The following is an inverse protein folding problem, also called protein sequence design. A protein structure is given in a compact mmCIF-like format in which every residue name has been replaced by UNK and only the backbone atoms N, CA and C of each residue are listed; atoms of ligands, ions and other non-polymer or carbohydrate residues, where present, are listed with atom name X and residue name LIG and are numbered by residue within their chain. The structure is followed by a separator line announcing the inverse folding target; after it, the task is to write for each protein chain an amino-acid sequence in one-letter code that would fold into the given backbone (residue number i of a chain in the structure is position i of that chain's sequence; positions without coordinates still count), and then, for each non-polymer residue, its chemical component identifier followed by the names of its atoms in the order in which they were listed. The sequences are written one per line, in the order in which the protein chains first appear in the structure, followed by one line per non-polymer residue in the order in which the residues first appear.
data_IF_491589942647
#
_entry.id   IF_491589942647
#
_cell.length_a   1.000
_cell.length_b   1.000
_cell.length_c   1.000
_cell.angle_alpha   90.00
_cell.angle_beta   90.00
_cell.angle_gamma   90.00
#
_symmetry.space_group_name_H-M   'P 1'
#
loop_
_entity.id
_entity.type
_entity.pdbx_description
1 polymer ?
#
# COMPACT_ATOMS: atom_id res chain seq x y z
N UNK A 1 3.03 17.90 3.65
CA UNK A 1 3.41 17.62 2.56
C UNK A 1 3.51 16.34 3.52
N UNK A 2 3.33 15.36 2.82
CA UNK A 2 3.10 13.65 3.30
C UNK A 2 3.64 12.91 1.91
N UNK A 3 4.97 12.33 2.36
CA UNK A 3 5.93 11.76 1.46
C UNK A 3 6.28 10.50 1.48
N UNK A 4 4.90 9.42 1.97
CA UNK A 4 5.56 8.03 1.51
C UNK A 4 4.69 6.85 0.74
N UNK A 5 4.07 7.32 -0.50
CA UNK A 5 2.81 6.43 -1.05
C UNK A 5 3.29 6.90 -2.59
N UNK A 6 4.39 6.93 -3.03
CA UNK A 6 5.04 6.96 -4.06
C UNK A 6 6.13 5.59 -4.76
N UNK A 7 6.02 5.48 -5.91
CA UNK A 7 6.52 3.83 -6.35
C UNK A 7 8.08 4.50 -6.38
N UNK A 8 8.92 5.66 -6.41
CA UNK A 8 9.88 6.11 -6.30
C UNK A 8 10.23 5.72 -5.14
N UNK A 9 9.82 6.05 -3.83
CA UNK A 9 9.82 5.66 -2.84
C UNK A 9 10.01 4.22 -2.07
N UNK A 10 8.91 3.41 -3.15
CA UNK A 10 8.94 1.55 -2.65
C UNK A 10 10.39 1.24 -3.29
N UNK A 11 10.42 1.80 -4.23
CA UNK A 11 11.94 0.93 -4.89
C UNK A 11 13.02 1.72 -4.48
N UNK A 12 13.46 2.57 -3.99
CA UNK A 12 14.15 3.02 -3.27
C UNK A 12 14.32 2.33 -1.98
N UNK A 13 13.21 1.80 -1.09
CA UNK A 13 13.56 1.16 0.15
C UNK A 13 13.42 0.17 -0.11
N UNK A 14 13.37 -0.68 -0.76
CA UNK A 14 13.48 -2.28 -1.92
C UNK A 14 14.88 -2.29 -1.86
N UNK A 15 15.52 -1.00 -2.88
CA UNK A 15 16.85 -1.36 -2.99
C UNK A 15 17.65 -1.33 -2.30
N UNK A 16 17.42 -0.12 -0.65
CA UNK A 16 17.92 -0.27 0.65
C UNK A 16 17.80 -1.50 1.83
N UNK A 17 16.51 -2.87 1.32
CA UNK A 17 16.88 -3.44 1.82
C UNK A 17 16.80 -4.76 1.32
N UNK A 18 17.20 -4.70 0.05
CA UNK A 18 17.73 -6.04 -0.91
C UNK A 18 16.36 -6.61 -1.09
N UNK A 19 15.41 -5.80 -1.23
CA UNK A 19 13.53 -6.62 -1.34
C UNK A 19 13.69 -6.91 -2.76
N UNK A 20 12.95 -8.46 -2.84
CA UNK A 20 13.02 -8.91 -4.46
C UNK A 20 11.09 -8.61 -4.80
N UNK A 21 10.31 -7.86 -3.96
CA UNK A 21 9.22 -7.79 -4.27
C UNK A 21 8.52 -6.29 -3.58
N UNK A 22 8.16 -5.60 -4.08
CA UNK A 22 7.30 -4.37 -3.22
C UNK A 22 6.14 -3.75 -4.36
N UNK A 23 4.90 -2.86 -3.85
CA UNK A 23 4.21 -2.37 -4.60
C UNK A 23 3.48 -1.46 -4.11
N UNK A 24 2.18 -1.12 -4.34
CA UNK A 24 1.10 0.28 -3.95
C UNK A 24 -0.23 -0.20 -3.77
N UNK A 25 -0.39 0.24 -3.24
CA UNK A 25 -2.41 0.02 -3.47
C UNK A 25 -2.88 0.28 -4.69
N UNK A 26 -2.23 1.25 -5.57
CA UNK A 26 -2.80 2.02 -6.60
C UNK A 26 -2.84 0.52 -7.70
N UNK A 27 -1.84 -0.46 -7.55
CA UNK A 27 -1.68 -1.17 -8.45
C UNK A 27 -0.44 -1.42 -9.44
N UNK A 28 0.63 -0.52 -8.90
CA UNK A 28 2.04 -0.42 -8.90
C UNK A 28 3.05 -1.69 -8.76
N UNK A 29 2.93 -2.55 -9.17
CA UNK A 29 4.11 -3.78 -8.66
C UNK A 29 5.69 -3.56 -9.06
N UNK A 30 6.54 -3.94 -7.97
CA UNK A 30 8.07 -3.59 -8.46
C UNK A 30 8.69 -5.54 -8.53
N UNK A 31 9.60 -5.57 -9.50
CA UNK A 31 9.89 -7.21 -9.29
C UNK A 31 11.02 -6.74 -9.07
N UNK A 32 11.86 -6.72 -7.92
CA UNK A 32 13.04 -6.45 -7.82
C UNK A 32 13.82 -7.51 -7.74
N UNK A 33 13.57 -8.66 -8.12
CA UNK A 33 14.71 -9.73 -8.78
C UNK A 33 15.13 -9.86 -10.12
N UNK A 34 14.05 -8.71 -10.62
CA UNK A 34 14.96 -8.53 -12.29
C UNK A 34 14.99 -7.19 -12.38
N UNK A 35 14.18 -5.73 -11.97
CA UNK A 35 14.04 -4.66 -12.25
C UNK A 35 13.97 -3.64 -10.77
N UNK A 36 14.09 -2.52 -10.75
CA UNK A 36 13.40 -1.93 -9.54
C UNK A 36 12.76 -0.91 -10.20
N UNK A 37 12.01 -0.80 -11.17
CA UNK A 37 10.60 -0.17 -11.94
C UNK A 37 9.58 -0.92 -11.78
N UNK A 38 8.77 -0.11 -11.53
CA UNK A 38 6.93 -0.78 -11.87
C UNK A 38 6.92 -1.16 -13.02
N UNK A 39 6.27 -2.29 -13.47
CA UNK A 39 5.88 -3.23 -15.21
C UNK A 39 5.01 -4.26 -14.68
N UNK A 40 3.62 -3.62 -15.19
CA UNK A 40 2.91 -4.50 -15.08
C UNK A 40 2.64 -5.39 -15.94
N UNK A 41 3.62 -5.93 -16.56
CA UNK A 41 3.59 -6.91 -17.74
C UNK A 41 4.19 -8.30 -16.86
N UNK A 42 5.24 -7.18 -16.25
CA UNK A 42 6.40 -8.60 -15.17
C UNK A 42 5.84 -9.22 -14.42
N UNK A 43 4.65 -8.15 -13.43
CA UNK A 43 3.80 -8.50 -12.82
C UNK A 43 2.74 -9.39 -13.22
N UNK A 44 1.81 -9.37 -14.67
CA UNK A 44 1.12 -10.27 -14.88
C UNK A 44 1.75 -11.34 -15.26
N UNK A 45 3.34 -11.71 -15.78
CA UNK A 45 4.05 -12.97 -16.03
C UNK A 45 3.73 -13.82 -14.98
N UNK A 46 4.43 -12.73 -13.66
CA UNK A 46 4.53 -13.86 -12.43
C UNK A 46 3.40 -14.38 -11.95
N UNK A 47 2.15 -13.62 -12.27
CA UNK A 47 1.07 -14.16 -11.79
C UNK A 47 1.06 -15.73 -12.48
N UNK A 48 0.79 -15.78 -13.72
CA UNK A 48 1.01 -16.57 -14.76
C UNK A 48 1.88 -17.85 -14.75
N UNK A 49 3.24 -17.69 -13.97
CA UNK A 49 3.97 -18.38 -13.28
C UNK A 49 3.54 -18.82 -12.06
N UNK A 50 2.94 -18.35 -11.06
CA UNK A 50 2.58 -18.86 -10.14
C UNK A 50 0.90 -19.61 -10.26
N UNK A 51 0.35 -18.84 -11.04
CA UNK A 51 -0.83 -19.87 -11.59
C UNK A 51 -0.49 -21.35 -11.86
N UNK A 52 0.36 -21.51 -12.85
CA UNK A 52 0.51 -22.95 -13.57
C UNK A 52 1.09 -23.47 -12.61
N UNK A 53 2.03 -23.47 -11.43
CA UNK A 53 2.59 -23.96 -10.26
C UNK A 53 1.48 -24.40 -9.14
N UNK A 54 0.52 -23.58 -8.72
CA UNK A 54 -1.09 -23.90 -8.52
C UNK A 54 -1.59 -25.12 -8.58
N UNK A 55 -1.70 -24.92 -9.81
CA UNK A 55 -3.29 -26.07 -10.50
C UNK A 55 -4.42 -25.18 -10.25
N UNK A 56 -4.56 -23.93 -10.28
CA UNK A 56 -5.66 -23.06 -9.54
C UNK A 56 -6.00 -22.10 -10.65
N UNK A 57 -7.61 -21.86 -10.37
CA UNK A 57 -8.26 -20.76 -11.45
C UNK A 57 -7.46 -19.49 -10.46
N UNK A 58 -7.22 -18.22 -10.75
CA UNK A 58 -7.08 -17.31 -10.27
C UNK A 58 -8.36 -16.76 -9.08
N UNK A 59 -9.72 -17.09 -9.71
CA UNK A 59 -10.61 -16.38 -8.83
C UNK A 59 -10.54 -17.36 -7.18
N UNK A 60 -9.88 -18.82 -7.63
CA UNK A 60 -9.97 -19.24 -6.35
C UNK A 60 -8.77 -18.90 -4.90
N UNK A 61 -8.08 -17.95 -5.59
CA UNK A 61 -6.95 -17.57 -5.08
C UNK A 61 -7.08 -16.40 -4.49
N UNK A 62 -8.02 -15.30 -5.16
CA UNK A 62 -8.61 -14.61 -4.38
C UNK A 62 -9.89 -14.75 -3.53
N UNK A 63 -10.43 -15.43 -3.81
CA UNK A 63 -11.75 -15.97 -3.13
C UNK A 63 -11.04 -16.34 -1.39
N UNK A 64 -10.06 -17.14 -1.85
CA UNK A 64 -9.40 -17.99 -0.21
C UNK A 64 -8.59 -16.45 0.38
N UNK A 65 -8.65 -15.39 0.01
CA UNK A 65 -8.28 -14.52 0.54
C UNK A 65 -9.29 -13.74 1.54
N UNK A 66 -8.46 -13.41 2.60
CA UNK A 66 -9.41 -12.19 3.78
C UNK A 66 -10.17 -10.46 2.93
N UNK A 67 -11.07 -10.88 3.43
CA UNK A 67 -11.84 -9.57 2.57
C UNK A 67 -12.26 -8.32 3.58
N UNK A 68 -11.52 -7.38 3.41
CA UNK A 68 -11.79 -6.22 3.88
C UNK A 68 -12.52 -4.89 3.02
N UNK A 69 -13.46 -4.23 3.86
CA UNK A 69 -14.52 -3.36 3.45
C UNK A 69 -13.37 -1.98 3.23
N UNK A 70 -13.11 -1.58 2.40
CA UNK A 70 -12.70 -0.31 2.49
C UNK A 70 -14.07 1.16 1.61
N UNK A 71 -13.75 2.09 2.18
CA UNK A 71 -14.38 3.05 2.31
C UNK A 71 -13.24 4.37 2.03
N UNK A 72 -13.65 4.99 0.71
CA UNK A 72 -12.65 6.05 0.59
C UNK A 72 -13.69 7.47 0.42
N UNK A 73 -13.48 8.43 0.79
CA UNK A 73 -13.73 9.71 0.52
C UNK A 73 -12.62 10.73 0.27
N UNK A 74 -12.71 12.26 -0.43
CA UNK A 74 -11.95 13.04 -0.47
C UNK A 74 -12.50 14.71 0.36
N UNK A 75 -12.10 14.84 1.14
CA UNK A 75 -12.32 15.78 1.75
C UNK A 75 -11.68 17.35 1.74
N UNK A 76 -12.22 18.41 0.70
CA UNK A 76 -11.89 19.80 0.03
C UNK A 76 -10.56 20.15 1.44
N UNK A 77 -10.10 20.16 1.99
CA UNK A 77 -8.90 21.28 2.82
C UNK A 77 -7.88 21.86 2.12
N UNK A 78 -8.59 23.30 2.09
CA UNK A 78 -7.25 24.42 1.90
C UNK A 78 -5.68 23.90 2.32
N UNK A 79 -4.70 24.10 1.89
CA UNK A 79 -3.64 23.63 1.89
C UNK A 79 -2.51 24.14 3.22
N UNK A 80 -3.17 25.27 3.45
CA UNK A 80 -2.77 26.16 4.76
C UNK A 80 -3.17 25.33 5.89
N UNK A 81 -4.00 24.79 5.63
CA UNK A 81 -5.07 23.90 6.80
C UNK A 81 -4.72 22.81 6.92
N UNK A 82 -3.73 21.58 5.94
CA UNK A 82 -3.68 20.75 5.94
C UNK A 82 -3.03 20.36 7.43
N UNK A 83 -1.77 21.06 7.75
CA UNK A 83 -1.08 20.17 8.91
C UNK A 83 -1.94 20.34 10.33
N UNK A 84 -2.40 21.57 10.61
CA UNK A 84 -3.33 21.88 11.67
C UNK A 84 -4.40 20.89 11.80
N UNK A 85 -4.95 20.49 10.31
CA UNK A 85 -6.46 19.40 10.36
C UNK A 85 -5.58 18.01 10.60
N UNK A 86 -4.77 17.83 9.79
CA UNK A 86 -4.14 15.93 10.26
C UNK A 86 -3.19 16.51 11.84
N UNK A 87 -2.89 17.37 12.25
CA UNK A 87 -2.48 16.99 14.12
C UNK A 87 -3.66 16.85 14.85
N UNK A 88 -4.92 17.67 14.19
CA UNK A 88 -6.27 17.93 15.06
C UNK A 88 -6.24 16.10 14.82
N UNK A 89 -6.37 15.17 13.97
CA UNK A 89 -6.86 13.75 13.59
C UNK A 89 -6.01 13.01 14.59
N UNK A 90 -4.72 13.23 14.25
CA UNK A 90 -3.66 12.19 15.21
C UNK A 90 -4.61 12.59 16.52
N UNK A 91 -4.39 13.64 17.83
CA UNK A 91 -4.95 13.50 18.46
C UNK A 91 -6.25 13.20 18.73
N UNK A 92 -7.04 12.84 18.17
CA UNK A 92 -8.89 12.38 18.07
C UNK A 92 -8.65 10.86 17.66
N UNK A 93 -8.31 10.33 16.74
CA UNK A 93 -7.84 9.55 15.95
C UNK A 93 -8.14 7.87 17.36
N UNK A 94 -7.38 7.95 18.31
CA UNK A 94 -7.26 7.39 19.33
C UNK A 94 -8.79 7.09 20.28
N UNK A 95 -9.24 7.46 20.24
CA UNK A 95 -10.68 8.02 20.81
C UNK A 95 -11.39 7.52 20.08
N UNK A 96 -11.38 7.37 18.61
CA UNK A 96 -12.59 6.23 17.74
C UNK A 96 -12.37 4.85 17.96
N UNK A 97 -11.75 4.82 18.37
CA UNK A 97 -11.21 3.06 17.52
C UNK A 97 -10.79 2.40 18.92
N UNK A 98 -11.28 1.29 19.22
CA UNK A 98 -11.02 0.18 20.32
C UNK A 98 -9.99 -0.61 19.44
N UNK A 99 -9.05 -0.80 20.42
CA UNK A 99 -7.74 -2.27 20.42
C UNK A 99 -6.55 -1.87 19.42
N UNK A 100 -6.39 -0.74 19.25
CA UNK A 100 -5.58 0.24 18.55
C UNK A 100 -4.01 -0.49 19.15
N UNK A 101 -3.03 -1.60 17.95
CA UNK A 101 -1.90 -2.38 18.14
C UNK A 101 -0.61 -0.84 17.99
N UNK A 102 -1.18 -0.09 16.88
CA UNK A 102 -0.18 0.78 16.62
C UNK A 102 -0.28 2.06 15.89
N UNK A 103 0.18 3.32 16.00
CA UNK A 103 -0.12 4.13 15.11
C UNK A 103 1.23 4.77 13.95
N UNK A 104 0.62 4.61 12.73
CA UNK A 104 1.63 4.70 11.86
C UNK A 104 1.62 6.14 11.64
N UNK A 105 2.58 7.33 11.42
CA UNK A 105 2.69 8.66 10.35
C UNK A 105 3.38 8.63 9.48
N UNK A 106 4.37 7.60 9.04
CA UNK A 106 4.76 7.30 7.36
C UNK A 106 4.09 8.66 6.88
N UNK A 107 2.87 8.10 6.13
CA UNK A 107 2.18 8.73 5.45
C UNK A 107 0.78 9.29 5.55
N UNK A 108 0.49 10.15 6.79
CA UNK A 108 -0.63 10.54 7.10
C UNK A 108 -0.94 10.17 8.29
N UNK A 109 -2.23 9.36 9.20
CA UNK A 109 -2.34 8.55 9.93
C UNK A 109 -2.98 7.16 9.92
N UNK A 110 -2.18 6.19 10.14
CA UNK A 110 -2.75 5.10 10.03
C UNK A 110 -2.80 3.95 11.95
N UNK A 111 -4.17 4.18 11.48
CA UNK A 111 -4.36 3.01 13.27
C UNK A 111 -4.25 1.11 13.22
#
# INVERSE_FOLDING_TARGET
MILGLESSFVAQEMNSKNLKFGGEPSGTWIIGDIHMCPDGTLAAARIIEMLNDKDKKISQLVDSMPSYSTLRAKIACPDEKKTEKMNSVKEKALSYFEEVEEMLTIDGIRL
#
